data_IF_724941426887
#
_entry.id   IF_724941426887
#
_cell.length_a   1.000
_cell.length_b   1.000
_cell.length_c   1.000
_cell.angle_alpha   90.00
_cell.angle_beta   90.00
_cell.angle_gamma   90.00
#
_symmetry.space_group_name_H-M   'P 1'
#
loop_
_entity.id
_entity.type
_entity.pdbx_description
1 polymer ?
#
# COMPACT_ATOMS: atom_id res chain seq x y z
N UNK A 1 4.51 -37.52 -19.52
CA UNK A 1 5.82 -36.51 -20.76
C UNK A 1 6.83 -36.64 -20.32
N UNK A 2 7.76 -36.64 -20.89
CA UNK A 2 9.42 -36.74 -21.16
C UNK A 2 9.34 -35.25 -21.15
N UNK A 3 10.73 -34.58 -21.30
CA UNK A 3 11.22 -33.40 -21.54
C UNK A 3 10.78 -33.10 -22.64
N UNK A 4 10.88 -34.26 -23.37
CA UNK A 4 11.03 -33.35 -25.37
C UNK A 4 9.40 -33.18 -25.66
N UNK A 5 8.65 -33.75 -24.84
CA UNK A 5 7.32 -34.16 -24.94
C UNK A 5 6.76 -32.76 -24.58
N UNK A 6 7.04 -32.10 -23.58
CA UNK A 6 6.89 -31.55 -23.17
C UNK A 6 7.10 -29.78 -23.53
N UNK A 7 8.44 -29.93 -24.09
CA UNK A 7 8.98 -28.72 -25.23
C UNK A 7 7.63 -28.35 -26.17
N UNK A 8 7.81 -29.77 -26.81
CA UNK A 8 7.65 -30.20 -28.41
C UNK A 8 5.49 -29.20 -27.44
N UNK A 9 4.69 -29.81 -27.59
CA UNK A 9 3.84 -29.35 -26.49
C UNK A 9 3.30 -27.92 -26.33
N UNK A 10 4.47 -27.40 -25.83
CA UNK A 10 4.48 -26.06 -25.76
C UNK A 10 4.70 -25.22 -27.21
N UNK A 11 5.51 -25.65 -27.69
CA UNK A 11 6.01 -25.36 -29.28
C UNK A 11 4.35 -25.49 -29.81
N UNK A 12 3.95 -26.72 -30.35
CA UNK A 12 2.38 -26.44 -30.48
C UNK A 12 1.82 -25.19 -30.26
N UNK A 13 1.35 -25.13 -28.48
CA UNK A 13 0.35 -23.70 -28.56
C UNK A 13 0.75 -22.48 -28.96
N UNK A 14 2.43 -22.38 -28.85
CA UNK A 14 2.79 -21.28 -28.66
C UNK A 14 2.93 -20.93 -30.86
N UNK A 15 3.20 -21.43 -31.26
CA UNK A 15 3.37 -21.52 -33.05
C UNK A 15 1.52 -20.80 -33.06
N UNK A 16 0.78 -22.00 -32.39
CA UNK A 16 -0.92 -21.46 -32.87
C UNK A 16 -1.03 -20.45 -32.06
N UNK A 17 -0.48 -19.12 -31.53
CA UNK A 17 -0.81 -18.19 -30.95
C UNK A 17 -1.33 -18.26 -30.01
N UNK A 18 -1.36 -19.23 -29.16
CA UNK A 18 -1.79 -19.33 -27.75
C UNK A 18 -0.35 -19.26 -26.63
N UNK A 19 -0.02 -17.98 -26.70
CA UNK A 19 1.15 -17.65 -25.81
C UNK A 19 1.06 -18.19 -24.18
N UNK A 20 -0.33 -18.04 -23.58
CA UNK A 20 0.15 -17.42 -22.39
C UNK A 20 -0.58 -19.18 -22.12
N UNK A 21 -1.08 -19.62 -22.87
CA UNK A 21 -1.30 -21.42 -22.59
C UNK A 21 0.12 -22.10 -22.70
N UNK A 22 1.24 -21.57 -23.75
CA UNK A 22 2.33 -22.09 -23.60
C UNK A 22 3.48 -22.27 -22.28
N UNK A 23 3.52 -20.74 -21.99
CA UNK A 23 3.85 -20.35 -20.29
C UNK A 23 3.41 -21.24 -19.48
N UNK A 24 2.28 -21.17 -19.50
CA UNK A 24 1.57 -22.21 -18.33
C UNK A 24 2.01 -23.57 -18.32
N UNK A 25 2.08 -23.86 -19.44
CA UNK A 25 2.14 -25.41 -19.51
C UNK A 25 3.69 -25.55 -18.87
N UNK A 26 4.72 -25.02 -19.84
CA UNK A 26 6.33 -25.12 -19.13
C UNK A 26 5.87 -24.70 -17.59
N UNK A 27 5.88 -23.74 -16.97
CA UNK A 27 5.86 -23.55 -15.66
C UNK A 27 5.18 -24.42 -15.01
N UNK A 28 3.98 -25.19 -15.36
CA UNK A 28 3.70 -26.35 -14.49
C UNK A 28 4.52 -27.29 -14.64
N UNK A 29 5.59 -27.61 -15.39
CA UNK A 29 6.52 -28.60 -15.63
C UNK A 29 7.28 -27.97 -15.08
N UNK A 30 8.27 -26.79 -14.96
CA UNK A 30 9.17 -26.41 -14.22
C UNK A 30 8.91 -26.55 -12.33
N UNK A 31 8.04 -26.50 -11.82
CA UNK A 31 7.34 -26.48 -10.95
C UNK A 31 7.46 -28.20 -10.30
N UNK A 32 6.97 -28.72 -11.04
CA UNK A 32 6.85 -30.36 -10.87
C UNK A 32 8.19 -31.17 -10.80
N UNK A 33 9.02 -30.63 -12.14
CA UNK A 33 10.45 -31.04 -12.58
C UNK A 33 10.98 -30.45 -12.64
N UNK A 34 11.88 -29.44 -11.42
CA UNK A 34 12.57 -28.69 -11.31
C UNK A 34 14.02 -28.60 -12.28
N UNK A 35 14.29 -30.23 -11.86
CA UNK A 35 15.62 -30.52 -13.21
C UNK A 35 15.64 -30.37 -14.07
N UNK A 36 14.31 -30.82 -14.56
CA UNK A 36 14.37 -30.44 -16.10
C UNK A 36 14.76 -28.99 -17.08
N UNK A 37 16.66 -28.83 -17.04
CA UNK A 37 16.80 -27.74 -17.63
C UNK A 37 16.72 -27.31 -18.90
N UNK A 38 15.99 -27.97 -19.68
CA UNK A 38 15.79 -27.75 -20.94
C UNK A 38 14.37 -27.10 -21.26
N UNK A 39 13.83 -27.75 -20.57
CA UNK A 39 11.97 -27.13 -19.73
C UNK A 39 12.24 -25.76 -19.94
N UNK A 40 13.17 -25.86 -18.88
CA UNK A 40 13.59 -24.16 -18.21
C UNK A 40 14.71 -23.20 -19.26
N UNK A 41 15.18 -23.58 -19.71
CA UNK A 41 15.89 -22.70 -21.41
C UNK A 41 14.55 -22.39 -22.32
N UNK A 42 13.64 -23.37 -22.62
CA UNK A 42 12.82 -23.30 -23.25
C UNK A 42 11.68 -22.01 -22.80
N UNK A 43 11.48 -21.91 -21.27
CA UNK A 43 10.86 -21.23 -20.96
C UNK A 43 11.59 -19.60 -20.90
N UNK A 44 12.35 -19.45 -20.56
CA UNK A 44 13.49 -18.71 -20.54
C UNK A 44 13.48 -17.99 -22.05
N UNK A 45 13.50 -18.68 -22.93
CA UNK A 45 13.88 -18.48 -24.30
C UNK A 45 12.51 -17.65 -24.56
N UNK A 46 11.08 -18.30 -24.63
CA UNK A 46 9.76 -17.35 -24.70
C UNK A 46 9.78 -16.48 -24.02
N UNK A 47 10.25 -16.53 -22.62
CA UNK A 47 10.12 -14.52 -21.74
C UNK A 47 11.03 -13.78 -22.77
N UNK A 48 12.22 -14.29 -23.04
CA UNK A 48 12.63 -13.28 -23.90
C UNK A 48 12.56 -12.76 -25.28
N UNK A 49 11.53 -13.51 -26.00
CA UNK A 49 11.09 -13.07 -27.02
C UNK A 49 9.73 -12.33 -26.83
N UNK A 50 8.77 -12.10 -25.67
CA UNK A 50 8.07 -11.44 -24.95
C UNK A 50 8.88 -9.81 -24.11
N UNK A 51 10.09 -9.67 -24.13
CA UNK A 51 10.56 -8.58 -24.05
C UNK A 51 10.33 -8.91 -22.03
N UNK A 52 10.33 -10.15 -21.62
CA UNK A 52 10.57 -10.29 -19.84
C UNK A 52 11.56 -10.53 -19.51
N UNK A 53 11.81 -9.45 -19.21
CA UNK A 53 13.60 -9.94 -19.09
C UNK A 53 13.81 -10.29 -17.38
N UNK A 54 12.49 -9.73 -16.59
CA UNK A 54 12.62 -10.42 -15.34
C UNK A 54 11.69 -11.58 -14.94
N UNK A 55 11.19 -11.55 -15.80
CA UNK A 55 11.10 -13.48 -15.99
C UNK A 55 11.44 -14.61 -16.33
N UNK A 56 12.96 -14.28 -17.67
CA UNK A 56 13.47 -14.79 -17.75
C UNK A 56 14.50 -14.60 -16.92
N UNK A 57 14.97 -13.69 -15.87
CA UNK A 57 15.93 -13.63 -15.09
C UNK A 57 15.30 -14.62 -13.95
N UNK A 58 14.34 -14.39 -13.91
CA UNK A 58 13.51 -15.00 -12.61
C UNK A 58 13.57 -16.95 -12.95
N UNK A 59 13.23 -17.16 -13.83
CA UNK A 59 13.56 -19.04 -14.46
C UNK A 59 15.02 -19.12 -14.66
N UNK A 60 15.54 -18.70 -15.28
CA UNK A 60 16.96 -18.94 -15.84
C UNK A 60 18.03 -18.98 -14.75
N UNK A 61 17.91 -18.47 -13.37
CA UNK A 61 18.52 -18.66 -11.96
C UNK A 61 18.94 -19.72 -11.73
N UNK A 62 18.12 -20.92 -11.70
CA UNK A 62 18.52 -22.12 -11.49
C UNK A 62 19.59 -22.93 -12.79
N UNK A 63 19.89 -22.05 -13.70
CA UNK A 63 21.08 -22.71 -14.75
C UNK A 63 21.90 -21.46 -14.71
N UNK A 64 23.56 -22.33 -14.44
CA UNK A 64 24.33 -21.59 -14.15
C UNK A 64 24.81 -20.91 -15.60
N UNK A 65 25.07 -19.80 -15.18
CA UNK A 65 25.52 -19.13 -16.94
C UNK A 65 23.93 -18.53 -17.80
N UNK A 66 23.45 -19.27 -17.63
CA UNK A 66 21.92 -19.08 -18.54
C UNK A 66 21.50 -17.65 -18.43
N UNK A 67 21.28 -16.85 -17.61
CA UNK A 67 20.98 -15.30 -17.31
C UNK A 67 22.28 -14.12 -17.54
N UNK A 68 21.85 -13.09 -18.37
CA UNK A 68 22.46 -11.75 -18.24
C UNK A 68 22.13 -10.96 -17.10
N UNK A 69 23.10 -10.05 -16.81
CA UNK A 69 23.43 -9.32 -15.81
C UNK A 69 22.24 -8.45 -15.94
N UNK A 70 21.48 -7.82 -16.56
CA UNK A 70 20.45 -7.05 -16.36
C UNK A 70 19.09 -7.83 -16.75
N UNK A 71 18.92 -8.99 -16.92
CA UNK A 71 18.13 -10.08 -16.32
C UNK A 71 17.99 -10.76 -15.07
N UNK A 72 19.67 -10.48 -14.20
CA UNK A 72 19.17 -11.02 -12.53
C UNK A 72 19.17 -9.24 -11.93
N UNK A 73 19.40 -8.52 -12.58
CA UNK A 73 19.01 -7.23 -11.72
C UNK A 73 17.44 -6.58 -12.08
N UNK A 74 16.76 -6.96 -12.76
CA UNK A 74 14.88 -7.05 -13.27
C UNK A 74 14.22 -7.44 -12.52
N UNK A 75 14.71 -9.19 -12.26
CA UNK A 75 14.51 -10.38 -11.31
C UNK A 75 14.70 -9.41 -9.91
N UNK A 76 16.12 -9.15 -9.75
CA UNK A 76 16.16 -8.40 -8.37
C UNK A 76 15.23 -7.70 -7.83
N UNK A 77 15.01 -6.38 -8.60
CA UNK A 77 13.82 -5.35 -8.54
C UNK A 77 12.44 -5.62 -8.73
N UNK A 78 12.17 -6.90 -9.33
CA UNK A 78 10.56 -7.48 -8.99
C UNK A 78 10.62 -7.94 -7.55
N UNK A 79 11.61 -8.93 -6.88
CA UNK A 79 11.55 -9.45 -6.05
C UNK A 79 11.71 -9.00 -5.11
N UNK A 80 12.43 -7.69 -4.65
CA UNK A 80 12.21 -6.62 -3.91
C UNK A 80 10.80 -6.02 -3.50
N UNK A 81 10.38 -6.37 -4.76
CA UNK A 81 8.66 -5.61 -4.43
C UNK A 81 8.02 -6.65 -4.40
N UNK A 82 7.68 -7.69 -4.76
CA UNK A 82 6.77 -8.77 -4.24
C UNK A 82 6.79 -9.70 -3.42
N UNK A 83 8.03 -10.41 -2.61
CA UNK A 83 8.57 -11.13 -2.28
C UNK A 83 8.43 -10.62 -0.61
N UNK A 84 7.85 -11.67 0.28
CA UNK A 84 8.04 -11.18 1.51
C UNK A 84 8.73 -11.78 2.65
N UNK A 85 9.64 -12.66 2.04
CA UNK A 85 10.81 -13.41 3.39
C UNK A 85 11.44 -14.27 2.57
N UNK A 86 13.05 -14.64 2.85
CA UNK A 86 13.80 -15.41 2.54
C UNK A 86 13.17 -17.32 2.53
N UNK A 87 12.32 -17.24 3.66
CA UNK A 87 11.46 -18.87 3.96
C UNK A 87 10.53 -19.32 2.14
N UNK A 88 11.33 -19.82 1.56
CA UNK A 88 10.79 -20.48 0.05
C UNK A 88 11.05 -19.93 -1.03
N UNK A 89 12.37 -19.61 -1.09
CA UNK A 89 12.85 -18.83 -2.32
C UNK A 89 13.37 -20.10 -3.07
N UNK A 90 13.89 -20.86 -3.03
CA UNK A 90 13.70 -22.46 -3.46
C UNK A 90 12.63 -23.04 -4.08
N UNK A 91 11.51 -22.89 -3.63
CA UNK A 91 10.00 -23.66 -3.83
C UNK A 91 9.45 -22.27 -5.03
N UNK A 92 9.87 -21.18 -4.60
CA UNK A 92 8.90 -19.68 -5.34
C UNK A 92 9.64 -19.75 -6.69
N UNK A 93 11.33 -20.01 -6.85
CA UNK A 93 12.36 -20.21 -8.12
C UNK A 93 11.92 -21.60 -8.50
N UNK A 94 11.25 -22.61 -7.88
CA UNK A 94 11.09 -24.29 -8.11
C UNK A 94 12.59 -24.49 -8.43
N UNK A 95 13.80 -23.85 -7.78
CA UNK A 95 15.13 -24.68 -7.91
C UNK A 95 15.09 -26.44 -7.60
N UNK A 96 15.94 -26.83 -8.36
CA UNK A 96 16.39 -28.30 -7.81
C UNK A 96 16.81 -28.78 -6.58
N UNK A 97 16.44 -29.60 -6.23
CA UNK A 97 17.04 -30.17 -4.67
C UNK A 97 18.51 -30.21 -4.51
N UNK A 98 18.93 -29.37 -3.66
CA UNK A 98 20.54 -29.52 -3.43
C UNK A 98 20.85 -28.02 -2.94
N UNK A 99 22.38 -27.72 -3.09
CA UNK A 99 22.93 -26.55 -2.69
C UNK A 99 22.17 -25.31 -3.77
N UNK A 100 22.06 -24.58 -3.29
CA UNK A 100 21.75 -23.04 -4.12
C UNK A 100 22.85 -22.45 -5.24
N UNK A 101 22.43 -22.36 -6.22
CA UNK A 101 23.87 -21.88 -7.24
C UNK A 101 24.23 -20.19 -6.91
N UNK A 102 25.22 -20.04 -7.13
CA UNK A 102 25.60 -18.79 -6.67
C UNK A 102 25.23 -17.35 -7.12
N UNK A 103 24.24 -17.95 -8.45
CA UNK A 103 23.72 -16.34 -8.78
C UNK A 103 22.63 -16.38 -8.32
N UNK A 104 21.75 -17.41 -7.11
CA UNK A 104 20.82 -17.47 -6.41
C UNK A 104 21.28 -16.49 -5.17
N UNK A 105 22.60 -17.00 -4.82
CA UNK A 105 22.40 -16.24 -3.29
C UNK A 105 23.06 -14.72 -3.82
N UNK A 106 23.51 -14.47 -4.88
CA UNK A 106 23.70 -13.37 -5.38
C UNK A 106 22.62 -12.62 -5.82
N UNK A 107 21.86 -12.76 -5.87
CA UNK A 107 20.44 -12.63 -5.97
C UNK A 107 19.70 -11.84 -4.91
N UNK A 108 19.46 -13.16 -3.58
CA UNK A 108 18.94 -12.84 -2.37
C UNK A 108 20.16 -11.89 -1.66
N UNK A 109 21.58 -11.35 -1.55
CA UNK A 109 22.23 -10.31 -1.70
C UNK A 109 21.68 -8.75 -1.73
N UNK A 110 21.23 -8.71 -3.56
CA UNK A 110 20.59 -8.03 -4.10
C UNK A 110 19.16 -7.31 -3.90
N UNK A 111 18.65 -8.53 -3.59
CA UNK A 111 17.03 -8.35 -3.22
C UNK A 111 17.51 -7.45 -1.88
N UNK A 112 18.15 -8.13 -0.74
CA UNK A 112 17.87 -7.60 0.33
C UNK A 112 18.41 -5.71 0.65
N UNK A 113 19.50 -5.77 0.07
CA UNK A 113 20.04 -4.70 -0.95
C UNK A 113 18.76 -3.14 -1.04
N UNK A 114 18.65 -4.20 -2.24
CA UNK A 114 17.11 -2.96 -2.64
C UNK A 114 15.75 -2.72 -1.89
N UNK A 115 15.93 -3.89 -0.83
CA UNK A 115 14.67 -3.59 0.55
C UNK A 115 15.42 -2.56 1.43
N UNK A 116 16.62 -3.02 1.85
CA UNK A 116 17.32 -1.75 2.52
C UNK A 116 16.82 -0.11 2.05
N UNK A 117 17.63 -0.03 0.76
CA UNK A 117 17.38 1.25 -0.34
C UNK A 117 16.12 2.13 0.05
N UNK A 118 14.74 1.16 -0.62
CA UNK A 118 13.49 1.42 -0.01
C UNK A 118 12.99 1.58 1.31
N UNK A 119 13.46 1.23 2.22
CA UNK A 119 13.27 0.75 3.40
C UNK A 119 13.51 2.52 3.65
N UNK A 120 15.12 2.67 3.21
CA UNK A 120 15.23 4.44 3.43
C UNK A 120 14.48 5.28 2.99
N UNK A 121 14.38 5.44 1.69
CA UNK A 121 13.91 6.37 0.93
C UNK A 121 12.24 6.64 1.35
N UNK A 122 11.90 5.11 1.69
CA UNK A 122 10.42 5.84 2.29
C UNK A 122 10.80 6.24 3.87
N UNK A 123 11.56 5.75 4.61
CA UNK A 123 11.80 6.31 6.02
C UNK A 123 11.80 8.05 5.69
N UNK A 124 12.70 8.28 4.44
CA UNK A 124 12.71 10.13 4.25
C UNK A 124 11.80 10.51 3.70
N UNK A 125 10.73 9.99 2.79
CA UNK A 125 9.82 10.05 2.26
C UNK A 125 8.56 10.42 3.39
N UNK A 126 8.68 9.60 4.29
CA UNK A 126 7.17 9.47 5.42
C UNK A 126 7.89 10.56 6.70
N UNK A 127 9.40 10.37 6.90
CA UNK A 127 10.04 11.95 7.59
C UNK A 127 9.13 13.38 7.71
N UNK A 128 9.31 13.13 6.16
CA UNK A 128 8.51 14.82 5.75
C UNK A 128 6.89 15.06 5.45
N UNK A 129 6.25 13.58 5.66
CA UNK A 129 4.75 13.92 6.21
C UNK A 129 4.54 13.72 7.79
N UNK A 130 5.48 13.44 8.25
CA UNK A 130 5.27 13.92 10.13
C UNK A 130 4.50 15.28 9.88
N UNK A 131 4.76 16.36 9.47
CA UNK A 131 4.56 17.68 9.55
C UNK A 131 2.63 17.70 9.00
N UNK A 132 1.98 16.66 8.12
CA UNK A 132 0.63 16.84 8.21
C UNK A 132 -0.01 16.27 9.06
N UNK A 133 0.51 15.12 10.30
CA UNK A 133 0.02 15.04 10.82
C UNK A 133 -0.39 15.53 12.25
N UNK A 134 1.12 16.22 12.44
CA UNK A 134 1.02 17.32 13.04
C UNK A 134 0.46 18.23 13.35
N UNK A 135 0.09 18.83 12.16
CA UNK A 135 -0.74 19.89 11.62
C UNK A 135 -2.08 19.38 11.53
N UNK A 136 -2.42 18.52 11.72
CA UNK A 136 -3.84 17.29 11.81
C UNK A 136 -3.92 17.79 13.22
N UNK A 137 -3.04 17.27 13.95
CA UNK A 137 -3.15 17.18 15.42
C UNK A 137 -3.00 18.91 16.36
N UNK A 138 -2.60 19.64 15.51
CA UNK A 138 -2.45 20.83 16.06
C UNK A 138 -3.51 21.71 15.51
N UNK A 139 -4.06 21.54 14.58
CA UNK A 139 -5.63 21.88 14.39
C UNK A 139 -6.49 21.30 15.00
N UNK A 140 -6.30 19.83 15.62
CA UNK A 140 -7.96 19.72 16.33
C UNK A 140 -7.10 20.12 17.85
N UNK A 141 -6.09 20.39 18.62
CA UNK A 141 -5.84 20.74 19.35
C UNK A 141 -6.05 22.11 20.05
N UNK A 142 -5.72 22.91 18.75
CA UNK A 142 -6.27 24.51 19.35
C UNK A 142 -7.88 24.79 18.51
N UNK A 143 -8.64 23.80 17.91
CA UNK A 143 -10.14 23.48 18.04
C UNK A 143 -10.61 23.47 19.17
N UNK A 144 -10.35 22.65 19.76
CA UNK A 144 -11.01 21.66 20.97
C UNK A 144 -10.42 22.77 22.10
N UNK A 145 -9.04 23.08 21.81
CA UNK A 145 -9.29 24.51 22.91
C UNK A 145 -9.79 25.11 23.31
N UNK A 146 -10.37 26.41 21.90
CA UNK A 146 -10.88 27.29 21.77
C UNK A 146 -12.38 26.58 21.86
N UNK A 147 -12.55 25.50 21.56
CA UNK A 147 -14.37 25.01 21.70
C UNK A 147 -14.68 24.97 23.65
N UNK A 148 -13.74 24.22 24.19
CA UNK A 148 -13.36 24.68 25.77
C UNK A 148 -13.46 25.87 26.61
N UNK A 149 -12.31 26.99 26.00
CA UNK A 149 -12.39 28.42 26.35
C UNK A 149 -13.98 29.08 26.35
N UNK A 150 -14.54 28.85 24.98
CA UNK A 150 -15.78 29.52 24.54
C UNK A 150 -16.95 28.51 25.44
N UNK A 151 -17.11 27.62 25.98
CA UNK A 151 -17.77 27.26 26.90
C UNK A 151 -17.97 27.68 28.07
N UNK A 152 -16.48 27.95 28.75
CA UNK A 152 -15.85 28.65 30.13
C UNK A 152 -16.26 29.62 29.65
N UNK A 153 -16.31 30.93 29.16
CA UNK A 153 -16.53 32.30 28.99
C UNK A 153 -18.24 31.75 28.92
N UNK A 154 -18.56 31.08 28.15
CA UNK A 154 -19.99 31.31 28.40
C UNK A 154 -21.16 30.74 30.13
N UNK A 155 -20.02 29.92 30.67
CA UNK A 155 -20.71 29.46 32.11
C UNK A 155 -20.10 30.73 32.80
N UNK A 156 -19.12 31.57 32.54
CA UNK A 156 -18.70 32.56 33.51
C UNK A 156 -19.80 33.87 33.09
N UNK A 157 -20.02 34.17 32.25
CA UNK A 157 -21.01 34.97 31.76
C UNK A 157 -22.41 34.94 32.29
N UNK A 158 -23.30 33.77 32.16
CA UNK A 158 -24.57 33.13 32.76
C UNK A 158 -24.28 33.62 34.42
N UNK A 159 -23.12 33.18 34.86
CA UNK A 159 -23.29 33.50 36.34
C UNK A 159 -23.25 34.81 36.70
N UNK A 160 -22.74 35.87 35.93
CA UNK A 160 -22.36 37.18 36.12
C UNK A 160 -23.79 37.68 35.77
N UNK A 161 -24.81 37.04 35.35
CA UNK A 161 -26.03 37.77 34.62
C UNK A 161 -26.36 39.15 34.15
N UNK A 162 -25.21 38.77 33.08
CA UNK A 162 -24.53 39.81 31.71
C UNK A 162 -26.04 39.66 30.79
N UNK A 163 -26.38 40.49 30.22
CA UNK A 163 -27.21 40.63 29.31
C UNK A 163 -26.44 40.17 27.67
N UNK A 164 -24.98 39.97 27.44
CA UNK A 164 -24.34 39.78 26.61
C UNK A 164 -24.22 38.58 25.85
N UNK A 165 -25.51 37.35 26.07
CA UNK A 165 -26.18 35.99 25.71
C UNK A 165 -25.97 35.62 24.31
N UNK A 166 -26.56 36.77 23.15
CA UNK A 166 -26.82 36.46 21.78
C UNK A 166 -25.39 36.51 21.16
N UNK A 167 -24.60 37.45 21.22
CA UNK A 167 -23.22 37.06 20.53
C UNK A 167 -22.38 35.85 21.13
N UNK A 168 -22.45 35.69 22.00
CA UNK A 168 -21.59 34.64 22.71
C UNK A 168 -22.60 32.98 22.30
N UNK A 169 -23.64 33.12 22.00
CA UNK A 169 -24.44 31.99 21.39
C UNK A 169 -24.18 31.73 20.10
N UNK A 170 -23.97 32.70 18.83
CA UNK A 170 -23.64 32.81 17.49
C UNK A 170 -22.26 32.14 17.31
N UNK A 171 -21.62 32.60 18.14
CA UNK A 171 -19.62 32.26 18.18
C UNK A 171 -19.74 30.92 18.21
N UNK A 172 -20.32 30.64 19.38
CA UNK A 172 -20.16 29.16 19.70
C UNK A 172 -21.27 28.18 18.79
N UNK A 173 -22.02 28.37 17.73
CA UNK A 173 -22.49 27.84 16.68
C UNK A 173 -21.46 28.01 15.67
N UNK A 174 -20.98 29.13 15.22
CA UNK A 174 -19.90 29.06 14.36
C UNK A 174 -18.95 28.41 14.66
N UNK A 175 -17.99 28.16 15.39
CA UNK A 175 -17.16 27.40 15.86
C UNK A 175 -17.46 25.93 15.36
N UNK A 176 -18.65 25.68 15.90
CA UNK A 176 -18.94 23.85 15.90
C UNK A 176 -19.56 23.52 14.44
N UNK A 177 -19.75 24.31 13.57
CA UNK A 177 -20.26 24.54 12.27
C UNK A 177 -18.46 24.61 11.28
N UNK A 178 -17.57 25.30 11.52
CA UNK A 178 -16.58 24.96 10.88
C UNK A 178 -15.63 23.87 11.73
N UNK A 179 -15.51 23.38 12.31
CA UNK A 179 -15.50 22.15 12.97
C UNK A 179 -16.02 20.61 12.25
N UNK A 180 -17.24 21.01 11.92
CA UNK A 180 -18.45 19.76 11.28
C UNK A 180 -17.73 19.86 9.91
N UNK A 181 -17.16 21.15 9.26
CA UNK A 181 -16.98 21.75 7.64
C UNK A 181 -15.07 20.76 7.56
N UNK A 182 -14.94 20.73 8.92
CA UNK A 182 -13.06 20.27 8.71
C UNK A 182 -13.37 18.15 9.01
N UNK A 183 -14.47 18.20 9.27
CA UNK A 183 -14.57 16.54 9.64
C UNK A 183 -15.38 16.08 8.53
N UNK A 184 -15.78 16.79 7.07
CA UNK A 184 -16.17 16.49 6.07
C UNK A 184 -15.29 16.21 4.99
N UNK A 185 -14.74 17.13 4.97
CA UNK A 185 -13.29 17.38 4.45
C UNK A 185 -12.11 16.55 4.20
N UNK A 186 -11.68 16.07 5.90
CA UNK A 186 -10.91 15.08 6.19
C UNK A 186 -11.65 13.37 6.00
N UNK A 187 -12.90 13.06 6.07
CA UNK A 187 -13.92 12.31 5.75
C UNK A 187 -13.58 12.11 4.02
N UNK A 188 -13.86 12.86 2.92
CA UNK A 188 -13.55 12.73 1.81
C UNK A 188 -11.96 12.71 1.92
N UNK A 189 -11.09 13.05 2.02
CA UNK A 189 -9.41 12.86 1.94
C UNK A 189 -9.04 11.37 2.54
N UNK A 190 -9.86 10.85 3.50
CA UNK A 190 -9.81 9.42 3.64
C UNK A 190 -10.35 8.28 2.98
N UNK A 191 -11.55 8.54 2.10
CA UNK A 191 -12.12 7.88 1.32
C UNK A 191 -11.51 7.95 0.35
N UNK A 192 -10.96 8.53 -0.05
CA UNK A 192 -10.10 9.07 -1.37
C UNK A 192 -8.46 8.48 -1.24
N UNK A 193 -8.21 8.41 -0.34
CA UNK A 193 -6.60 7.70 0.08
C UNK A 193 -6.82 5.96 0.41
N UNK A 194 -8.11 5.49 0.10
CA UNK A 194 -8.67 3.91 0.44
C UNK A 194 -8.28 3.14 2.03
N UNK A 195 -8.08 4.27 2.60
CA UNK A 195 -7.30 4.38 4.14
C UNK A 195 -9.09 3.94 4.83
N UNK A 196 -9.91 2.63 4.66
CA UNK A 196 -11.07 2.28 5.42
C UNK A 196 -11.36 2.63 6.80
N UNK A 197 -10.05 2.24 7.58
CA UNK A 197 -10.39 2.29 8.72
C UNK A 197 -10.60 3.83 9.77
N UNK A 198 -9.54 4.78 8.69
CA UNK A 198 -9.68 6.17 9.32
C UNK A 198 -10.83 6.88 9.18
N UNK A 199 -11.45 6.08 7.67
CA UNK A 199 -13.05 7.03 7.34
C UNK A 199 -13.93 6.62 8.99
N UNK A 200 -13.85 5.72 9.64
CA UNK A 200 -15.48 5.35 10.56
C UNK A 200 -14.92 6.11 11.51
N UNK A 201 -13.87 6.35 12.01
CA UNK A 201 -13.42 7.47 12.92
C UNK A 201 -14.05 8.79 12.70
N UNK A 202 -14.09 9.21 11.71
CA UNK A 202 -14.16 10.70 11.29
C UNK A 202 -16.05 11.06 10.78
N UNK A 203 -16.44 9.52 10.45
CA UNK A 203 -18.01 9.74 10.45
C UNK A 203 -18.94 9.68 11.74
N UNK A 204 -18.14 9.06 12.58
CA UNK A 204 -18.70 9.12 14.24
C UNK A 204 -18.24 10.83 14.89
N UNK A 205 -17.08 11.36 14.66
CA UNK A 205 -17.05 12.67 14.71
C UNK A 205 -18.04 13.69 14.47
N UNK A 206 -18.31 13.75 13.20
CA UNK A 206 -18.90 14.69 12.37
C UNK A 206 -20.76 14.66 12.62
N UNK A 207 -21.18 13.32 13.20
CA UNK A 207 -22.25 12.75 13.76
C UNK A 207 -22.61 13.60 15.18
N UNK A 208 -21.49 13.54 16.00
CA UNK A 208 -21.47 14.38 17.60
C UNK A 208 -21.94 15.19 17.64
N UNK A 209 -20.91 16.01 16.29
CA UNK A 209 -20.90 17.44 16.18
C UNK A 209 -22.14 17.96 15.25
N UNK A 210 -22.88 17.00 14.77
CA UNK A 210 -23.93 17.43 14.28
C UNK A 210 -24.67 17.99 15.47
N UNK A 211 -25.02 16.86 16.01
CA UNK A 211 -26.06 16.82 16.84
C UNK A 211 -26.04 17.34 18.16
N UNK A 212 -24.33 18.16 18.03
CA UNK A 212 -24.01 19.20 19.40
C UNK A 212 -24.57 20.84 18.91
N UNK A 213 -24.33 20.64 17.54
CA UNK A 213 -24.50 22.33 16.88
C UNK A 213 -25.90 22.03 16.90
N UNK A 214 -26.70 21.57 16.71
CA UNK A 214 -28.52 21.20 16.42
C UNK A 214 -28.84 21.20 18.00
N UNK A 215 -28.19 20.69 19.13
CA UNK A 215 -28.49 21.46 20.42
C UNK A 215 -28.36 22.96 20.65
N UNK A 216 -27.68 23.21 20.06
CA UNK A 216 -26.55 24.82 20.55
C UNK A 216 -27.66 25.51 19.61
N UNK A 217 -28.06 25.51 18.13
CA UNK A 217 -28.88 26.25 18.16
C UNK A 217 -30.41 26.19 18.25
N UNK A 218 -30.83 25.15 18.95
CA UNK A 218 -32.44 25.02 19.28
C UNK A 218 -32.19 25.86 20.68
N UNK A 219 -31.46 25.30 22.06
CA UNK A 219 -30.99 26.27 22.59
C UNK A 219 -30.77 27.78 22.64
N UNK A 220 -30.31 28.37 21.58
CA UNK A 220 -30.04 29.64 21.37
C UNK A 220 -31.42 30.23 20.84
N UNK A 221 -32.44 29.73 20.08
CA UNK A 221 -33.27 29.74 19.78
C UNK A 221 -34.66 29.98 20.48
N UNK A 222 -34.48 29.00 21.53
CA UNK A 222 -35.52 29.02 22.59
C UNK A 222 -35.42 30.04 23.83
N UNK A 223 -34.42 30.94 23.72
CA UNK A 223 -33.98 31.76 24.52
C UNK A 223 -33.81 33.62 23.76
N UNK A 224 -34.06 33.23 22.59
CA UNK A 224 -34.72 34.89 21.65
C UNK A 224 -36.17 35.07 21.89
#
# INVERSE_FOLDING_TARGET
>A
MDEAEAIARADRLWESGRRAAALESLRTRVRREPADAGVRRALVGRYRELGAADQAGRYGLAIGGLTTRRERQLAARQFAASWTGTAGLADFLALPAGDLPSEVLDLVVEVERLRQERRLAWGTDHAGTGDADDISFAFWAVTGTLLVLSLLAAVVVDLAGAPWTALARWIAVAVVAVMLIGCGLERRRAVRSRLVAAAEGWGMAAVVLALGLACLVAAAVAVS
#
